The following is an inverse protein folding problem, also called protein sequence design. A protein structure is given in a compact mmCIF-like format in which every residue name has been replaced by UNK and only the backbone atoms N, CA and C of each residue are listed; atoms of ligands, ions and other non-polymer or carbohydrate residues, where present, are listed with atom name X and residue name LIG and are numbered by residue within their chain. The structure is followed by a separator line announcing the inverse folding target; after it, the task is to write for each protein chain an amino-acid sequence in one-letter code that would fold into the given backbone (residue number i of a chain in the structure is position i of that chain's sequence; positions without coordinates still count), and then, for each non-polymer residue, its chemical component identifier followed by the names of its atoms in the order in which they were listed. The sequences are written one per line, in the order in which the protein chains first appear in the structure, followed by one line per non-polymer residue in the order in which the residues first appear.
data_IF_621197644513
#
_entry.id   IF_621197644513
#
_cell.length_a   1.000
_cell.length_b   1.000
_cell.length_c   1.000
_cell.angle_alpha   90.00
_cell.angle_beta   90.00
_cell.angle_gamma   90.00
#
_symmetry.space_group_name_H-M   'P 1'
#
loop_
_entity.id
_entity.type
_entity.pdbx_description
1 polymer ?
#
# COMPACT_ATOMS: atom_id res chain seq x y z
N UNK A 1 -11.07 -26.59 33.76
CA UNK A 1 -11.00 -26.08 33.01
C UNK A 1 -9.83 -26.04 31.84
N UNK A 2 -10.45 -27.19 30.88
CA UNK A 2 -9.06 -28.00 30.15
C UNK A 2 -8.53 -26.78 29.11
N UNK A 3 -7.08 -26.29 28.94
CA UNK A 3 -6.69 -25.90 28.11
C UNK A 3 -7.38 -26.33 26.45
N UNK A 4 -7.94 -25.69 26.14
CA UNK A 4 -8.21 -26.05 24.84
C UNK A 4 -7.22 -25.70 24.02
N UNK A 5 -6.17 -26.46 23.40
CA UNK A 5 -4.57 -25.50 22.63
C UNK A 5 -5.63 -25.20 21.86
N UNK A 6 -5.12 -23.72 21.25
CA UNK A 6 -5.21 -22.86 20.26
C UNK A 6 -4.92 -24.12 19.29
N UNK A 7 -5.49 -24.57 18.21
CA UNK A 7 -5.25 -25.58 16.86
C UNK A 7 -5.17 -24.67 15.97
N UNK A 8 -3.68 -24.26 15.29
CA UNK A 8 -3.89 -23.90 13.49
C UNK A 8 -4.49 -24.64 13.07
N UNK A 9 -5.17 -23.93 12.18
CA UNK A 9 -5.21 -24.12 11.12
C UNK A 9 -5.32 -25.56 10.22
N UNK A 10 -4.27 -25.63 10.30
CA UNK A 10 -3.46 -26.75 9.40
C UNK A 10 -2.65 -27.53 10.03
N UNK A 11 -2.98 -27.41 11.38
CA UNK A 11 -2.14 -28.63 12.08
C UNK A 11 -2.57 -30.04 12.01
N UNK A 12 -3.64 -30.56 11.19
CA UNK A 12 -4.02 -31.86 10.93
C UNK A 12 -3.14 -33.01 10.75
N UNK A 13 -1.63 -33.05 10.06
CA UNK A 13 -0.82 -33.97 10.02
C UNK A 13 -0.01 -33.63 11.04
N UNK A 14 0.23 -32.64 11.75
CA UNK A 14 1.01 -32.57 12.55
C UNK A 14 0.75 -33.43 14.37
N UNK A 15 2.03 -33.98 15.36
CA UNK A 15 1.05 -34.29 16.13
C UNK A 15 1.76 -33.51 17.46
N UNK A 16 2.55 -32.62 16.91
CA UNK A 16 2.90 -31.68 17.95
C UNK A 16 2.67 -29.94 17.33
N UNK A 17 2.40 -29.16 18.13
CA UNK A 17 2.42 -27.50 18.18
C UNK A 17 3.99 -27.03 17.57
N UNK A 18 3.73 -25.96 16.75
CA UNK A 18 5.16 -25.43 16.09
C UNK A 18 6.29 -24.17 17.96
N UNK A 19 7.19 -25.21 17.06
CA UNK A 19 8.31 -24.98 18.05
C UNK A 19 8.47 -22.97 18.82
N UNK A 20 8.33 -22.52 19.86
CA UNK A 20 8.64 -20.95 20.09
C UNK A 20 9.09 -20.42 19.39
N UNK A 21 10.21 -20.68 18.56
CA UNK A 21 11.13 -20.38 17.69
C UNK A 21 10.77 -20.17 16.52
N UNK A 22 9.69 -20.82 15.98
CA UNK A 22 8.96 -20.86 14.48
C UNK A 22 7.96 -20.14 14.78
N UNK A 23 7.69 -20.06 15.60
CA UNK A 23 6.53 -18.70 15.85
C UNK A 23 6.59 -17.41 15.54
N UNK A 24 7.77 -17.26 15.97
CA UNK A 24 8.17 -15.63 16.35
C UNK A 24 8.74 -15.87 14.89
N UNK A 25 9.40 -16.51 14.18
CA UNK A 25 9.87 -16.59 12.91
C UNK A 25 8.76 -16.11 12.10
N UNK A 26 8.27 -16.96 11.61
CA UNK A 26 7.05 -17.45 11.24
C UNK A 26 5.81 -15.84 11.14
N UNK A 27 5.53 -15.49 12.28
CA UNK A 27 4.16 -14.33 12.18
C UNK A 27 4.87 -13.28 11.36
N UNK A 28 3.85 -12.68 10.73
CA UNK A 28 3.47 -11.44 10.14
C UNK A 28 2.51 -10.66 10.66
N UNK A 29 1.66 -10.95 11.52
CA UNK A 29 1.06 -10.13 11.54
C UNK A 29 1.06 -8.63 12.38
N UNK A 30 2.32 -8.55 12.83
CA UNK A 30 2.69 -7.50 13.83
C UNK A 30 3.24 -6.30 12.34
N UNK A 31 3.05 -6.63 10.92
CA UNK A 31 2.85 -5.85 9.77
C UNK A 31 2.36 -5.82 8.95
N UNK A 32 1.31 -7.26 8.49
CA UNK A 32 0.33 -7.70 7.90
C UNK A 32 -1.33 -6.84 8.20
N UNK A 33 -1.23 -6.45 9.59
CA UNK A 33 -2.52 -6.16 10.48
C UNK A 33 -2.81 -4.71 9.42
N UNK A 34 -2.17 -4.08 8.81
CA UNK A 34 -2.47 -3.43 7.95
C UNK A 34 -3.76 -3.69 6.61
N UNK A 35 -3.21 -5.00 6.24
CA UNK A 35 -4.20 -5.75 5.48
C UNK A 35 -5.63 -5.64 5.82
N UNK A 36 -5.63 -5.64 6.80
CA UNK A 36 -7.26 -5.90 7.88
C UNK A 36 -8.40 -5.35 6.94
N UNK A 37 -8.60 -4.23 6.25
CA UNK A 37 -9.64 -3.26 5.85
C UNK A 37 -9.98 -4.01 4.50
N UNK A 38 -8.90 -4.52 3.92
CA UNK A 38 -8.56 -5.39 2.28
C UNK A 38 -9.10 -6.59 2.27
N UNK A 39 -8.63 -7.48 4.01
CA UNK A 39 -8.71 -8.89 3.93
C UNK A 39 -10.41 -8.95 4.44
N UNK A 40 -10.86 -7.80 5.08
CA UNK A 40 -12.13 -7.60 5.50
C UNK A 40 -13.27 -7.80 4.00
N UNK A 41 -12.67 -6.87 3.19
CA UNK A 41 -13.84 -6.32 2.41
C UNK A 41 -13.74 -7.61 1.23
N UNK A 42 -12.18 -7.84 1.22
CA UNK A 42 -12.93 -9.44 0.15
C UNK A 42 -13.28 -10.87 0.88
N UNK A 43 -13.14 -11.00 2.35
CA UNK A 43 -14.00 -11.76 2.95
C UNK A 43 -15.60 -11.55 2.87
N UNK A 44 -15.93 -10.16 3.28
CA UNK A 44 -17.46 -9.47 2.45
C UNK A 44 -18.00 -10.36 1.44
N UNK A 45 -17.10 -9.78 0.36
CA UNK A 45 -17.12 -10.28 -1.39
C UNK A 45 -17.49 -11.66 -1.14
N UNK A 46 -16.38 -12.36 -0.49
CA UNK A 46 -16.39 -13.82 -0.56
C UNK A 46 -18.13 -14.37 -0.13
N UNK A 47 -18.28 -14.12 1.13
CA UNK A 47 -19.40 -14.23 1.94
C UNK A 47 -20.87 -13.70 0.98
N UNK A 48 -20.66 -12.95 0.12
CA UNK A 48 -21.66 -12.46 -0.50
C UNK A 48 -21.97 -13.77 -1.88
N UNK A 49 -20.26 -13.82 -2.78
CA UNK A 49 -20.48 -14.65 -3.49
C UNK A 49 -21.09 -16.23 -3.00
N UNK A 50 -20.35 -16.45 -2.49
CA UNK A 50 -21.29 -18.14 -1.59
C UNK A 50 -22.60 -17.95 -1.58
N UNK A 51 -23.06 -17.04 -0.93
CA UNK A 51 -24.79 -16.89 -1.18
C UNK A 51 -25.02 -16.58 -2.56
N UNK A 52 -24.78 -15.90 -3.06
CA UNK A 52 -25.39 -16.32 -4.83
C UNK A 52 -25.29 -17.37 -5.19
N UNK A 53 -24.42 -18.06 -5.05
CA UNK A 53 -24.56 -19.78 -6.13
C UNK A 53 -25.13 -20.32 -4.88
N UNK A 54 -25.46 -20.37 -4.14
CA UNK A 54 -25.97 -21.37 -3.21
C UNK A 54 -25.78 -21.78 -1.97
N UNK A 55 -24.10 -21.76 -2.09
CA UNK A 55 -23.14 -22.48 -0.89
C UNK A 55 -23.43 -22.24 0.35
N UNK A 56 -24.05 -21.05 0.80
CA UNK A 56 -24.51 -20.59 2.35
C UNK A 56 -25.82 -19.85 1.90
N UNK A 57 -26.61 -19.88 3.32
CA UNK A 57 -27.79 -19.11 3.28
C UNK A 57 -27.42 -17.47 3.03
N UNK A 58 -28.48 -16.88 2.74
CA UNK A 58 -28.55 -15.55 2.89
C UNK A 58 -28.58 -15.14 4.39
N UNK A 59 -28.80 -15.46 5.17
CA UNK A 59 -28.78 -15.46 6.70
C UNK A 59 -27.27 -15.77 7.44
N UNK A 60 -26.53 -17.03 6.86
CA UNK A 60 -25.29 -16.93 7.12
C UNK A 60 -24.29 -15.95 6.42
N UNK A 61 -24.76 -15.38 5.34
CA UNK A 61 -24.01 -13.84 4.83
C UNK A 61 -24.11 -12.99 5.62
N UNK A 62 -25.74 -12.91 5.97
CA UNK A 62 -25.67 -11.27 6.48
C UNK A 62 -24.73 -11.63 8.06
N UNK A 63 -25.10 -12.50 8.62
CA UNK A 63 -24.22 -12.88 10.04
C UNK A 63 -22.77 -12.91 10.10
N UNK A 64 -22.28 -13.11 8.99
CA UNK A 64 -20.69 -13.40 8.62
C UNK A 64 -20.07 -11.71 7.99
N UNK A 65 -21.04 -11.38 7.68
CA UNK A 65 -20.89 -9.48 7.14
C UNK A 65 -21.07 -8.80 8.24
N UNK A 66 -21.89 -8.92 9.19
CA UNK A 66 -22.09 -7.94 10.26
C UNK A 66 -20.87 -8.43 11.48
N UNK A 67 -20.61 -9.63 11.46
CA UNK A 67 -19.72 -10.05 12.42
C UNK A 67 -18.20 -9.46 11.87
N UNK A 68 -17.92 -9.29 10.19
CA UNK A 68 -16.63 -8.75 10.09
C UNK A 68 -16.85 -7.25 10.62
N UNK A 69 -17.95 -6.87 9.78
CA UNK A 69 -18.33 -5.37 10.25
C UNK A 69 -17.68 -4.45 11.80
N UNK A 70 -18.09 -5.38 12.96
CA UNK A 70 -17.99 -5.24 14.10
C UNK A 70 -16.60 -5.47 14.65
N UNK A 71 -15.78 -6.42 13.57
CA UNK A 71 -13.87 -6.81 13.93
C UNK A 71 -13.48 -5.47 13.37
N UNK A 72 -13.63 -5.09 12.48
CA UNK A 72 -12.98 -3.84 11.39
C UNK A 72 -13.56 -2.83 12.71
N UNK A 73 -14.77 -2.00 13.11
CA UNK A 73 -14.79 -1.10 14.07
C UNK A 73 -14.20 -0.94 15.27
N UNK A 74 -13.31 -2.61 15.50
CA UNK A 74 -12.98 -2.81 16.80
C UNK A 74 -11.29 -2.51 16.32
N UNK A 75 -11.12 -2.86 15.08
CA UNK A 75 -9.66 -2.27 14.63
C UNK A 75 -9.40 -1.03 14.35
N UNK A 76 -10.19 -0.32 14.01
CA UNK A 76 -10.61 1.02 13.53
C UNK A 76 -10.51 1.91 14.98
N UNK A 77 -11.09 1.21 16.01
CA UNK A 77 -10.83 2.15 17.38
C UNK A 77 -9.73 1.47 18.27
N UNK A 78 -8.39 0.63 17.57
CA UNK A 78 -7.80 0.23 18.51
C UNK A 78 -7.75 -0.75 19.10
N UNK A 79 -9.25 -1.08 19.21
CA UNK A 79 -9.94 -2.07 20.80
C UNK A 79 -9.27 -3.60 20.06
N UNK A 80 -9.29 -3.83 18.89
CA UNK A 80 -8.79 -5.57 18.45
C UNK A 80 -7.29 -5.79 18.75
N UNK A 81 -7.25 -7.02 19.64
CA UNK A 81 -6.24 -7.40 20.02
C UNK A 81 -5.40 -9.05 19.05
N UNK A 82 -4.21 -8.38 18.98
CA UNK A 82 -3.17 -8.99 17.33
C UNK A 82 -2.75 -10.17 18.49
N UNK A 83 -3.14 -11.57 17.92
CA UNK A 83 -2.01 -12.54 18.55
C UNK A 83 -1.24 -13.05 17.48
N UNK A 84 -0.08 -12.53 17.80
CA UNK A 84 0.94 -13.05 17.03
C UNK A 84 1.24 -14.98 17.13
N UNK A 85 0.58 -15.31 17.83
CA UNK A 85 0.47 -16.76 17.39
C UNK A 85 -0.20 -17.66 16.84
N UNK A 86 -1.12 -16.46 15.90
CA UNK A 86 -1.86 -16.83 15.04
C UNK A 86 -1.56 -16.40 13.62
N UNK A 87 -0.21 -16.34 13.24
CA UNK A 87 0.77 -15.90 12.24
C UNK A 87 0.09 -14.67 11.65
N UNK A 88 -1.02 -14.66 10.81
CA UNK A 88 -1.09 -13.47 9.77
C UNK A 88 -2.40 -13.01 10.56
N UNK A 89 -2.39 -11.82 9.36
CA UNK A 89 -4.10 -11.03 10.24
C UNK A 89 -5.34 -11.95 9.70
N UNK A 90 -5.34 -12.67 8.45
CA UNK A 90 -5.92 -13.63 8.17
C UNK A 90 -6.74 -14.34 9.29
N UNK A 91 -5.86 -14.98 10.18
CA UNK A 91 -6.21 -16.08 10.90
C UNK A 91 -6.41 -15.31 12.09
N UNK A 92 -6.07 -14.19 12.55
CA UNK A 92 -6.66 -13.41 13.96
C UNK A 92 -8.07 -13.11 13.46
N UNK A 93 -8.30 -12.23 12.19
CA UNK A 93 -9.96 -12.36 11.73
C UNK A 93 -10.53 -13.54 11.68
N UNK A 94 -10.10 -14.24 10.95
CA UNK A 94 -10.67 -15.65 10.87
C UNK A 94 -11.57 -16.19 12.41
N UNK A 95 -10.43 -16.62 13.06
CA UNK A 95 -10.48 -16.77 14.25
C UNK A 95 -11.90 -15.57 15.45
N UNK A 96 -10.99 -15.31 15.18
CA UNK A 96 -12.28 -13.50 15.80
C UNK A 96 -13.50 -13.61 15.49
N UNK A 97 -14.15 -14.02 14.19
CA UNK A 97 -15.25 -14.39 13.47
C UNK A 97 -15.66 -15.68 13.95
N UNK A 98 -15.01 -16.58 13.78
CA UNK A 98 -15.51 -18.07 13.92
C UNK A 98 -15.92 -17.70 15.41
N UNK A 99 -15.68 -17.62 16.77
CA UNK A 99 -16.03 -17.09 17.79
C UNK A 99 -17.28 -16.82 18.18
N UNK A 100 -17.39 -15.75 17.10
CA UNK A 100 -19.04 -15.09 17.73
C UNK A 100 -20.00 -15.99 16.42
N UNK A 101 -19.49 -15.68 15.73
CA UNK A 101 -20.44 -16.55 14.11
C UNK A 101 -19.97 -17.38 13.30
N UNK A 102 -20.58 -18.68 14.20
CA UNK A 102 -20.46 -20.23 13.49
C UNK A 102 -20.19 -20.20 12.41
N UNK A 103 -21.51 -19.96 11.22
CA UNK A 103 -21.15 -20.07 10.03
C UNK A 103 -20.04 -19.50 9.22
N UNK A 104 -19.35 -18.47 10.00
CA UNK A 104 -17.82 -18.28 9.45
C UNK A 104 -16.80 -19.52 9.33
N UNK A 105 -17.17 -20.43 9.51
CA UNK A 105 -16.37 -21.89 9.27
C UNK A 105 -16.83 -21.98 8.01
N UNK A 106 -17.66 -21.67 7.57
CA UNK A 106 -17.98 -21.55 5.71
C UNK A 106 -17.54 -20.83 5.11
N UNK A 107 -16.65 -19.78 5.42
CA UNK A 107 -16.07 -19.12 4.77
C UNK A 107 -14.65 -18.99 3.52
N UNK A 108 -14.34 -19.85 4.42
CA UNK A 108 -12.84 -20.21 3.34
C UNK A 108 -13.01 -21.38 2.25
N UNK A 109 -14.52 -21.82 1.86
CA UNK A 109 -14.91 -22.26 0.99
C UNK A 109 -14.68 -22.31 -0.27
N UNK A 110 -13.97 -22.70 -0.94
CA UNK A 110 -13.09 -22.73 -2.32
C UNK A 110 -12.31 -21.39 -1.97
N UNK A 111 -11.84 -21.02 -1.16
CA UNK A 111 -10.59 -20.09 -1.35
C UNK A 111 -9.10 -20.74 -0.33
N UNK A 112 -8.40 -20.25 -0.75
CA UNK A 112 -6.91 -20.60 -0.40
C UNK A 112 -6.39 -19.18 0.14
N UNK A 113 -5.43 -19.48 1.13
CA UNK A 113 -4.73 -17.92 2.06
C UNK A 113 -4.16 -17.35 0.78
N UNK A 114 -3.41 -18.01 -0.47
CA UNK A 114 -3.13 -17.85 -2.16
C UNK A 114 -3.32 -16.75 -2.70
N UNK A 115 -4.54 -16.94 -3.04
CA UNK A 115 -5.37 -15.83 -3.40
C UNK A 115 -6.46 -15.04 -3.04
N UNK A 116 -6.57 -15.21 -1.62
CA UNK A 116 -7.14 -14.01 -0.09
C UNK A 116 -5.65 -13.02 -0.52
N UNK A 117 -4.75 -13.64 -0.20
CA UNK A 117 -3.29 -12.65 0.22
C UNK A 117 -2.91 -12.29 -0.73
N UNK A 118 -3.09 -12.34 -2.47
CA UNK A 118 -3.43 -11.65 -3.46
C UNK A 118 -4.33 -10.79 -3.56
N UNK A 119 -5.52 -11.05 -3.30
CA UNK A 119 -6.32 -10.00 -3.78
C UNK A 119 -5.94 -8.97 -3.04
N UNK A 120 -5.88 -9.14 -1.50
CA UNK A 120 -5.97 -8.44 -0.89
C UNK A 120 -4.65 -7.01 -0.74
N UNK A 121 -3.57 -7.59 -1.41
CA UNK A 121 -2.70 -6.95 -1.96
C UNK A 121 -2.75 -6.19 -3.10
N UNK A 122 -3.60 -6.82 -3.88
CA UNK A 122 -4.01 -5.74 -5.29
C UNK A 122 -4.91 -4.66 -5.05
N UNK A 123 -5.70 -5.05 -3.66
CA UNK A 123 -6.68 -4.06 -3.27
C UNK A 123 -6.13 -2.87 -2.20
N UNK A 124 -4.92 -3.65 -1.57
CA UNK A 124 -4.25 -2.19 -1.00
C UNK A 124 -3.38 -1.82 -2.27
N UNK A 125 -2.55 -2.62 -2.93
CA UNK A 125 -1.81 -1.22 -4.11
C UNK A 125 -3.03 0.03 -4.93
N UNK A 126 -4.01 -0.79 -5.33
CA UNK A 126 -4.99 0.31 -5.54
C UNK A 126 -5.25 1.52 -4.93
N UNK A 127 -5.61 1.16 -3.89
CA UNK A 127 -5.59 2.26 -2.67
C UNK A 127 -4.36 3.28 -2.51
N UNK A 128 -3.21 2.53 -2.21
CA UNK A 128 -1.95 3.45 -1.78
C UNK A 128 -1.66 3.82 -4.01
N UNK A 129 -1.79 3.78 -4.62
CA UNK A 129 -1.54 4.30 -5.60
C UNK A 129 -2.88 5.64 -5.72
N UNK A 130 -3.66 5.87 -5.41
CA UNK A 130 -4.69 6.80 -5.07
C UNK A 130 -4.27 7.50 -3.92
N UNK A 131 -3.68 8.05 -2.53
CA UNK A 131 -3.49 8.22 -1.88
C UNK A 131 -1.40 9.22 -2.46
N UNK A 132 -1.10 8.17 -3.16
CA UNK A 132 0.02 8.64 -3.93
C UNK A 132 -0.22 9.77 -4.94
N UNK A 133 -1.35 9.38 -5.70
CA UNK A 133 -1.60 10.56 -6.78
C UNK A 133 -2.60 11.45 -6.30
N UNK A 134 -3.44 11.85 -5.34
CA UNK A 134 -3.50 12.47 -4.08
C UNK A 134 -2.19 13.74 -3.55
N UNK A 135 -1.34 12.96 -3.16
CA UNK A 135 -0.24 13.18 -2.34
C UNK A 135 0.81 14.18 -3.54
N UNK A 136 0.66 13.70 -4.80
CA UNK A 136 1.62 14.11 -6.12
C UNK A 136 0.30 15.35 -6.37
N UNK A 137 -0.51 15.39 -6.85
CA UNK A 137 -1.05 16.15 -7.26
C UNK A 137 -1.13 17.35 -6.16
N UNK A 138 -1.08 17.48 -4.43
CA UNK A 138 -0.82 18.65 -3.69
C UNK A 138 0.14 19.18 -3.87
N UNK A 139 0.96 18.51 -4.22
CA UNK A 139 2.75 18.83 -4.78
C UNK A 139 3.01 19.71 -5.65
N UNK A 140 2.10 19.10 -6.76
CA UNK A 140 2.19 20.00 -8.11
C UNK A 140 1.40 20.91 -7.82
N UNK A 141 0.19 21.04 -7.31
CA UNK A 141 -1.07 22.25 -6.83
C UNK A 141 0.18 23.39 -6.38
N UNK A 142 1.18 23.00 -5.32
CA UNK A 142 2.30 23.95 -4.31
C UNK A 142 3.28 24.81 -5.10
N UNK A 143 3.98 23.80 -6.07
CA UNK A 143 5.01 24.29 -6.96
C UNK A 143 4.38 25.02 -8.07
N UNK A 144 2.60 24.97 -8.60
CA UNK A 144 2.68 25.80 -9.21
C UNK A 144 2.13 27.66 -8.85
N UNK A 145 1.45 27.14 -7.81
CA UNK A 145 1.05 28.36 -6.63
C UNK A 145 2.40 29.07 -6.28
N UNK A 146 3.75 28.10 -6.08
CA UNK A 146 4.89 29.26 -5.89
C UNK A 146 5.23 29.60 -7.30
N UNK A 147 5.46 29.11 -8.50
CA UNK A 147 6.07 29.43 -9.64
C UNK A 147 4.65 31.00 -10.09
N UNK A 148 3.64 30.79 -9.76
CA UNK A 148 2.70 32.28 -10.40
C UNK A 148 3.60 33.28 -9.06
N UNK A 149 4.13 33.21 -8.42
CA UNK A 149 4.11 34.27 -7.25
C UNK A 149 5.28 34.47 -7.26
N UNK A 150 6.28 33.44 -8.16
CA UNK A 150 7.66 34.23 -8.64
C UNK A 150 8.02 34.40 -10.57
N UNK A 151 6.76 34.72 -10.44
CA UNK A 151 6.71 34.95 -12.35
C UNK A 151 8.35 36.27 -13.13
N UNK A 152 8.04 36.93 -12.06
CA UNK A 152 9.19 37.97 -12.32
C UNK A 152 10.54 37.72 -11.36
N UNK A 153 10.73 36.59 -10.86
CA UNK A 153 12.20 36.57 -10.06
C UNK A 153 13.35 36.07 -10.80
N UNK A 154 13.81 36.64 -11.27
CA UNK A 154 15.25 35.92 -12.06
C UNK A 154 16.06 35.51 -11.65
N UNK A 155 16.89 34.26 -11.62
CA UNK A 155 17.64 33.57 -10.71
C UNK A 155 19.15 33.30 -11.82
N UNK A 156 19.90 33.06 -11.65
CA UNK A 156 20.91 31.89 -12.41
C UNK A 156 20.62 30.80 -12.60
N UNK A 157 20.48 30.16 -13.66
CA UNK A 157 20.44 29.09 -13.59
C UNK A 157 21.79 28.07 -13.86
N UNK A 158 21.96 27.25 -13.47
CA UNK A 158 23.52 26.23 -13.41
C UNK A 158 23.12 25.01 -14.31
N UNK A 159 24.54 24.79 -14.84
CA UNK A 159 25.08 23.71 -15.05
C UNK A 159 26.51 23.34 -14.42
N UNK A 160 26.89 22.35 -13.55
CA UNK A 160 28.02 21.75 -13.35
C UNK A 160 28.39 22.48 -12.39
N UNK A 161 26.84 23.33 -11.59
CA UNK A 161 27.34 24.27 -10.52
C UNK A 161 27.98 25.62 -10.53
N UNK A 162 28.14 25.70 -11.82
CA UNK A 162 29.07 27.37 -12.46
C UNK A 162 27.21 27.66 -13.09
N UNK A 163 27.40 29.14 -12.85
CA UNK A 163 26.73 30.14 -13.87
C UNK A 163 26.60 29.94 -15.16
N UNK A 164 24.88 29.97 -15.50
CA UNK A 164 25.16 29.81 -17.15
C UNK A 164 24.13 30.36 -17.61
N UNK A 165 22.78 30.67 -17.58
CA UNK A 165 21.70 31.72 -17.81
C UNK A 165 20.85 31.83 -17.25
N UNK A 166 20.30 33.09 -17.38
CA UNK A 166 19.10 34.01 -16.16
C UNK A 166 18.30 32.83 -16.45
N UNK A 167 17.37 32.49 -15.97
CA UNK A 167 16.16 31.40 -15.53
C UNK A 167 15.04 31.98 -14.56
N UNK A 168 13.87 32.33 -14.80
CA UNK A 168 12.74 32.71 -14.41
C UNK A 168 12.75 31.58 -13.26
N UNK A 169 12.38 32.20 -11.78
CA UNK A 169 12.33 30.82 -10.68
C UNK A 169 10.87 30.42 -11.13
N UNK A 170 9.84 30.45 -11.69
CA UNK A 170 8.70 29.95 -11.80
C UNK A 170 9.01 28.84 -13.00
N UNK A 171 9.97 28.87 -13.94
CA UNK A 171 10.49 28.01 -15.04
C UNK A 171 11.16 27.02 -14.12
N UNK A 172 11.97 27.31 -13.64
CA UNK A 172 12.52 26.22 -12.88
C UNK A 172 12.10 25.55 -11.98
N UNK A 173 10.87 25.85 -11.34
CA UNK A 173 9.59 25.16 -10.28
C UNK A 173 8.97 24.35 -11.31
N UNK A 174 8.78 24.88 -12.54
CA UNK A 174 7.81 24.19 -13.67
C UNK A 174 8.53 22.41 -13.58
N UNK A 175 10.03 22.82 -13.93
CA UNK A 175 10.59 21.62 -14.37
C UNK A 175 10.30 19.58 -13.39
N UNK A 176 10.21 20.54 -12.25
CA UNK A 176 9.78 19.69 -11.20
C UNK A 176 8.23 19.62 -11.54
N UNK A 177 6.98 20.06 -11.61
CA UNK A 177 5.84 19.76 -12.18
C UNK A 177 5.77 18.82 -12.89
N UNK A 178 6.67 19.07 -14.38
CA UNK A 178 6.85 18.13 -15.29
C UNK A 178 7.19 16.53 -14.89
N UNK A 179 8.31 16.84 -13.88
CA UNK A 179 8.75 15.41 -13.53
C UNK A 179 7.33 14.39 -12.90
N UNK A 180 6.90 15.18 -11.58
CA UNK A 180 5.67 14.75 -10.85
C UNK A 180 4.49 14.40 -11.78
N UNK A 181 4.03 14.96 -12.39
CA UNK A 181 3.00 14.53 -13.68
C UNK A 181 3.21 13.56 -14.69
N UNK A 182 4.55 13.02 -14.60
CA UNK A 182 5.28 12.03 -15.30
C UNK A 182 5.23 10.76 -14.19
N UNK A 183 5.73 10.87 -12.98
CA UNK A 183 5.20 9.91 -11.89
C UNK A 183 3.68 9.96 -11.45
N UNK A 184 2.76 10.85 -11.83
CA UNK A 184 1.87 10.55 -11.85
C UNK A 184 1.21 9.83 -12.69
N UNK A 185 1.38 9.56 -14.06
CA UNK A 185 1.09 8.45 -14.81
C UNK A 185 1.76 7.38 -15.22
N UNK A 186 3.42 6.76 -14.29
CA UNK A 186 3.71 5.94 -13.35
C UNK A 186 2.75 5.29 -12.72
N UNK A 187 2.49 6.07 -11.55
CA UNK A 187 1.53 5.22 -10.52
C UNK A 187 0.41 5.24 -11.18
N UNK A 188 -0.49 5.78 -12.60
CA UNK A 188 -1.55 4.75 -12.87
C UNK A 188 -1.27 3.94 -13.67
N UNK A 189 -0.12 3.85 -14.35
CA UNK A 189 -0.12 2.29 -15.05
C UNK A 189 -0.05 1.11 -13.99
N UNK A 190 0.67 1.64 -12.44
CA UNK A 190 0.60 0.69 -11.74
C UNK A 190 -0.51 0.09 -10.87
N UNK A 191 -1.29 1.28 -10.60
CA UNK A 191 -2.80 0.91 -10.46
C UNK A 191 -3.51 0.01 -10.90
N UNK A 192 -3.39 0.33 -12.56
CA UNK A 192 -4.47 -0.45 -13.85
C UNK A 192 -3.95 -1.97 -13.41
N UNK A 193 -2.21 -2.20 -13.74
CA UNK A 193 -2.20 -3.41 -13.26
C UNK A 193 -2.56 -4.43 -12.10
N UNK A 194 -2.83 -3.56 -11.08
CA UNK A 194 -3.27 -4.05 -9.71
C UNK A 194 -4.67 -4.62 -9.72
N UNK A 195 -5.26 -3.33 -11.40
CA UNK A 195 -6.90 -3.65 -11.38
C UNK A 195 -7.59 -5.03 -11.82
N UNK A 196 -6.74 -6.46 -11.41
CA UNK A 196 -7.20 -7.37 -11.81
C UNK A 196 -7.16 -8.52 -10.85
N UNK A 197 -8.52 -9.29 -10.43
CA UNK A 197 -9.34 -9.88 -9.50
C UNK A 197 -8.16 -11.63 -9.32
N UNK A 198 -7.34 -11.67 -8.59
CA UNK A 198 -6.80 -13.57 -8.72
C UNK A 198 -8.13 -14.15 -7.51
N UNK A 199 -8.93 -13.43 -6.87
CA UNK A 199 -9.78 -14.21 -6.26
C UNK A 199 -10.60 -15.67 -6.53
N UNK A 200 -10.07 -16.89 -6.38
CA UNK A 200 -11.06 -18.03 -6.92
C UNK A 200 -9.82 -18.33 -8.00
N UNK A 201 -8.48 -18.20 -7.68
CA UNK A 201 -7.62 -18.65 -8.30
C UNK A 201 -7.25 -20.24 -7.32
N UNK A 202 -7.95 -20.21 -6.36
CA UNK A 202 -7.19 -21.43 -4.68
C UNK A 202 -6.32 -21.02 -4.44
N UNK A 203 -5.41 -22.28 -4.18
CA UNK A 203 -3.56 -22.26 -4.08
C UNK A 203 -2.93 -22.07 -5.25
N UNK A 204 -3.74 -22.76 -6.29
CA UNK A 204 -3.00 -22.58 -7.83
C UNK A 204 -3.84 -22.94 -8.65
N UNK A 205 -4.93 -23.96 -8.70
CA UNK A 205 -5.34 -24.36 -9.74
C UNK A 205 -7.18 -24.21 -10.09
N UNK A 206 -7.60 -23.62 -9.07
CA UNK A 206 -8.79 -22.49 -8.72
C UNK A 206 -9.56 -23.59 -7.81
N UNK A 207 -10.49 -24.22 -8.32
CA UNK A 207 -11.76 -24.88 -7.41
C UNK A 207 -12.92 -25.41 -8.03
N UNK A 208 -13.34 -26.86 -7.75
CA UNK A 208 -14.37 -27.52 -8.37
C UNK A 208 -15.97 -26.88 -8.45
N UNK A 209 -16.21 -26.38 -7.33
CA UNK A 209 -16.75 -25.48 -6.52
C UNK A 209 -17.64 -24.29 -7.67
N UNK A 210 -19.09 -24.02 -8.06
CA UNK A 210 -19.37 -23.55 -8.81
C UNK A 210 -19.56 -21.66 -8.60
N UNK A 211 -18.20 -21.69 -8.15
CA UNK A 211 -17.89 -19.86 -7.73
C UNK A 211 -18.20 -19.02 -8.88
N UNK A 212 -18.76 -17.92 -8.39
CA UNK A 212 -18.45 -16.67 -9.35
C UNK A 212 -17.49 -15.43 -9.65
N UNK A 213 -16.51 -15.95 -9.84
CA UNK A 213 -15.16 -14.85 -10.05
C UNK A 213 -15.90 -13.50 -10.74
N UNK A 214 -16.83 -13.02 -11.66
CA UNK A 214 -17.05 -11.99 -11.93
C UNK A 214 -18.32 -11.29 -11.18
N UNK A 215 -18.57 -12.02 -10.18
CA UNK A 215 -19.13 -11.38 -9.15
C UNK A 215 -18.91 -10.59 -8.40
N UNK A 216 -17.27 -11.11 -7.91
CA UNK A 216 -16.41 -11.10 -6.70
C UNK A 216 -15.82 -10.19 -7.24
N UNK A 217 -15.29 -9.74 -8.62
CA UNK A 217 -14.46 -9.17 -9.09
C UNK A 217 -15.33 -7.39 -9.60
N UNK A 218 -16.70 -7.81 -9.38
CA UNK A 218 -17.44 -6.55 -9.98
C UNK A 218 -17.49 -5.92 -8.17
N UNK A 219 -18.23 -7.18 -7.05
CA UNK A 219 -18.05 -6.67 -5.33
C UNK A 219 -16.63 -5.73 -5.00
N UNK A 220 -15.66 -6.30 -5.55
CA UNK A 220 -14.55 -5.90 -5.22
C UNK A 220 -13.80 -4.57 -5.23
N UNK A 221 -14.61 -4.05 -6.76
CA UNK A 221 -14.29 -2.93 -7.52
C UNK A 221 -13.11 -3.23 -8.69
N UNK A 222 -12.50 -4.55 -9.39
CA UNK A 222 -12.03 -4.27 -10.06
C UNK A 222 -12.50 -4.64 -11.35
N UNK A 223 -12.71 -3.27 -11.81
CA UNK A 223 -13.91 -3.39 -13.39
C UNK A 223 -12.95 -2.33 -14.25
N UNK A 224 -12.99 -2.43 -15.64
CA UNK A 224 -12.50 -0.94 -16.67
C UNK A 224 -13.50 0.12 -15.95
N UNK A 225 -12.79 1.00 -17.05
CA UNK A 225 -14.28 1.99 -17.71
C UNK A 225 -15.40 1.98 -18.09
N UNK A 226 -15.49 0.44 -18.70
CA UNK A 226 -17.29 0.48 -19.25
C UNK A 226 -17.92 -0.28 -17.57
N UNK A 227 -17.39 -1.02 -16.32
CA UNK A 227 -17.94 -1.27 -15.48
C UNK A 227 -17.49 -2.90 -15.53
N UNK A 228 -16.62 -3.55 -16.58
CA UNK A 228 -16.42 -5.23 -17.17
C UNK A 228 -15.66 -5.40 -15.95
N UNK A 229 -16.28 -6.48 -15.21
CA UNK A 229 -14.82 -7.61 -14.56
C UNK A 229 -13.98 -7.85 -15.33
N UNK A 230 -12.57 -7.25 -14.57
CA UNK A 230 -11.55 -7.67 -14.58
C UNK A 230 -10.91 -9.35 -13.55
N UNK A 231 -10.53 -9.94 -14.71
CA UNK A 231 -9.85 -11.03 -13.62
C UNK A 231 -8.32 -11.85 -14.28
N UNK A 232 -8.00 -12.37 -13.34
CA UNK A 232 -6.79 -13.05 -13.78
C UNK A 232 -7.03 -14.50 -14.52
N UNK A 233 -6.38 -14.44 -15.44
CA UNK A 233 -6.52 -15.62 -16.55
C UNK A 233 -5.86 -16.97 -16.03
N UNK A 234 -4.62 -16.55 -15.28
CA UNK A 234 -4.09 -18.10 -14.67
C UNK A 234 -4.14 -17.99 -13.69
N UNK A 235 -4.32 -19.24 -13.09
CA UNK A 235 -4.20 -19.13 -11.61
C UNK A 235 -3.25 -19.67 -10.95
N UNK A 236 -2.17 -19.97 -11.56
CA UNK A 236 -0.66 -20.35 -10.94
C UNK A 236 0.08 -18.84 -11.17
N UNK A 237 0.08 -17.88 -12.20
CA UNK A 237 0.46 -16.79 -12.25
C UNK A 237 0.01 -15.77 -11.15
N UNK A 238 -1.64 -15.66 -11.24
CA UNK A 238 -2.54 -15.11 -10.48
C UNK A 238 -2.09 -15.03 -8.30
N UNK A 239 -1.71 -16.05 -8.16
CA UNK A 239 -1.29 -16.07 -6.78
C UNK A 239 0.30 -16.30 -6.59
N UNK A 240 1.38 -16.33 -7.80
CA UNK A 240 2.55 -16.21 -8.04
C UNK A 240 3.81 -14.95 -8.25
N UNK A 241 2.49 -14.10 -8.67
CA UNK A 241 3.01 -12.85 -9.67
C UNK A 241 3.34 -11.81 -8.96
N UNK A 242 4.74 -11.27 -8.92
CA UNK A 242 5.21 -10.06 -7.69
C UNK A 242 5.82 -9.15 -8.63
N UNK A 243 5.54 -8.98 -9.91
CA UNK A 243 5.82 -7.89 -10.87
C UNK A 243 5.42 -6.31 -9.92
N UNK A 244 4.09 -6.65 -9.79
CA UNK A 244 3.37 -5.43 -8.91
C UNK A 244 3.81 -4.87 -8.07
N UNK A 245 4.86 -5.84 -6.92
CA UNK A 245 5.63 -5.46 -5.96
C UNK A 245 6.47 -4.85 -6.78
N UNK A 246 7.05 -5.13 -7.77
CA UNK A 246 8.25 -4.45 -8.00
C UNK A 246 8.29 -3.43 -8.70
N UNK A 247 7.31 -3.10 -9.53
CA UNK A 247 6.68 -1.96 -10.40
C UNK A 247 6.36 -0.76 -9.48
N UNK A 248 5.32 -1.13 -8.44
CA UNK A 248 5.10 -0.09 -7.21
C UNK A 248 6.46 0.47 -6.73
N UNK A 249 7.10 -0.76 -5.84
CA UNK A 249 8.27 0.34 -5.63
C UNK A 249 9.38 0.67 -6.76
N UNK A 250 9.33 0.93 -7.75
CA UNK A 250 9.93 1.50 -8.96
C UNK A 250 9.47 2.78 -8.67
N UNK A 251 8.03 3.19 -8.98
CA UNK A 251 7.62 4.26 -9.15
C UNK A 251 7.34 5.15 -8.15
N UNK A 252 7.27 4.18 -6.51
CA UNK A 252 7.94 5.11 -5.53
C UNK A 252 9.25 5.53 -5.69
N UNK A 253 10.34 4.58 -5.64
CA UNK A 253 12.23 5.17 -6.54
C UNK A 253 12.10 6.41 -7.20
N UNK A 254 11.68 6.29 -7.96
CA UNK A 254 11.24 7.38 -8.90
C UNK A 254 11.01 8.48 -8.70
N UNK A 255 9.56 8.53 -8.08
CA UNK A 255 9.10 9.61 -7.18
C UNK A 255 9.93 10.37 -5.87
N UNK A 256 10.99 9.59 -5.26
CA UNK A 256 11.77 10.10 -4.22
C UNK A 256 12.93 10.43 -5.18
N UNK A 257 13.26 9.97 -5.97
CA UNK A 257 14.74 10.83 -7.03
C UNK A 257 14.30 12.10 -7.50
N UNK A 258 13.17 12.33 -8.10
CA UNK A 258 12.56 13.57 -7.84
C UNK A 258 12.31 14.69 -6.88
N UNK A 259 11.73 14.09 -5.82
CA UNK A 259 11.90 14.96 -4.69
C UNK A 259 13.19 15.15 -3.82
N UNK A 260 14.11 14.15 -4.30
CA UNK A 260 15.44 14.40 -4.11
C UNK A 260 16.03 15.37 -4.44
N UNK A 261 15.62 15.36 -5.64
CA UNK A 261 16.48 16.58 -6.65
C UNK A 261 15.97 17.94 -6.31
N UNK A 262 14.59 18.33 -6.35
CA UNK A 262 13.87 19.13 -5.46
C UNK A 262 14.19 19.45 -4.29
N UNK A 263 14.43 18.48 -3.41
CA UNK A 263 14.93 19.14 -2.09
C UNK A 263 16.61 19.13 -2.15
N UNK A 264 17.36 19.04 -2.48
CA UNK A 264 18.43 19.32 -2.94
C UNK A 264 18.93 21.15 -3.64
N UNK A 265 17.95 21.48 -4.13
CA UNK A 265 17.80 22.81 -5.25
C UNK A 265 17.48 23.37 -3.67
N UNK A 266 16.38 23.20 -3.33
CA UNK A 266 15.71 24.27 -1.94
C UNK A 266 17.26 24.31 -0.61
N UNK A 267 17.51 23.14 -0.43
CA UNK A 267 19.02 22.97 0.51
C UNK A 267 20.31 24.22 -0.06
N UNK A 268 20.53 24.04 -1.20
CA UNK A 268 21.40 24.91 -1.55
C UNK A 268 20.68 26.36 -1.50
N UNK A 269 19.65 26.89 -2.03
CA UNK A 269 19.34 27.94 -1.97
C UNK A 269 18.90 28.43 -0.88
N UNK A 270 18.71 27.55 -0.16
CA UNK A 270 18.28 28.63 1.35
C UNK A 270 20.15 28.61 2.40
N UNK A 271 20.76 28.44 1.87
CA UNK A 271 21.97 28.32 1.84
C UNK A 271 22.81 30.05 2.38
N UNK A 272 23.54 30.94 3.20
CA UNK A 272 24.08 32.00 3.02
C UNK A 272 24.37 32.60 1.75
N UNK A 273 25.29 31.08 1.22
CA UNK A 273 25.70 31.31 -0.14
C UNK A 273 25.25 31.86 -1.32
N UNK A 274 24.37 30.86 -1.42
CA UNK A 274 22.97 31.14 -2.70
C UNK A 274 21.87 32.26 -2.13
N UNK A 275 21.00 31.95 -0.99
CA UNK A 275 20.19 33.14 -0.58
C UNK A 275 19.07 32.94 -1.42
N UNK A 276 18.44 32.51 -2.11
CA UNK A 276 17.21 32.77 -3.49
C UNK A 276 16.18 32.56 -2.35
N UNK A 277 16.25 31.71 -1.53
CA UNK A 277 15.15 31.38 -0.79
C UNK A 277 15.51 31.74 0.53
N UNK A 278 14.16 32.14 1.25
CA UNK A 278 13.94 31.96 2.69
C UNK A 278 12.81 30.48 3.48
N UNK A 279 13.30 29.85 3.82
CA UNK A 279 12.32 28.60 4.74
C UNK A 279 11.52 29.20 6.13
N UNK A 280 10.29 29.02 5.97
CA UNK A 280 9.83 29.40 6.93
C UNK A 280 10.11 28.85 8.37
N UNK A 281 10.28 29.09 9.49
CA UNK A 281 10.65 28.63 10.95
C UNK A 281 10.05 27.49 10.95
N UNK A 282 8.64 27.12 10.88
CA UNK A 282 7.80 26.09 11.26
C UNK A 282 8.28 24.41 10.63
N UNK A 283 9.69 25.02 9.89
CA UNK A 283 10.17 23.71 8.74
C UNK A 283 11.62 23.48 8.79
N UNK A 284 12.25 24.20 9.87
CA UNK A 284 13.42 24.24 9.84
C UNK A 284 13.90 23.92 11.63
N UNK A 285 14.95 23.89 11.54
CA UNK A 285 15.91 23.45 13.13
C UNK A 285 16.47 24.49 13.35
N UNK A 286 16.78 24.99 14.63
CA UNK A 286 18.21 25.31 15.08
C UNK A 286 19.53 24.53 15.67
N UNK A 287 20.07 25.56 16.41
CA UNK A 287 21.82 24.59 16.85
C UNK A 287 21.49 25.35 18.28
N UNK A 288 21.87 24.02 19.29
CA UNK A 288 22.01 24.51 20.58
C UNK A 288 23.02 25.16 20.83
N UNK A 289 23.84 25.51 19.70
CA UNK A 289 25.40 25.80 20.57
C UNK A 289 25.48 27.28 19.79
N UNK A 290 25.22 27.30 18.08
CA UNK A 290 25.11 28.63 17.65
C UNK A 290 23.63 29.03 17.33
N UNK A 291 23.45 30.39 17.82
CA UNK A 291 21.77 31.14 17.68
C UNK A 291 21.49 31.11 16.44
N UNK A 292 22.36 31.42 15.44
CA UNK A 292 21.89 32.18 14.61
C UNK A 292 22.27 30.92 13.07
N UNK A 293 22.28 29.85 13.41
CA UNK A 293 22.05 28.50 12.54
C UNK A 293 20.52 28.10 12.48
N UNK A 294 19.92 28.05 11.12
CA UNK A 294 18.60 27.48 10.60
C UNK A 294 19.08 26.68 9.63
N UNK A 295 18.56 25.07 10.07
CA UNK A 295 18.84 24.08 8.96
C UNK A 295 17.47 24.00 8.45
N UNK A 296 17.52 23.16 6.92
CA UNK A 296 16.20 23.07 6.27
C UNK A 296 16.38 21.48 6.46
N UNK A 297 15.91 21.16 7.18
CA UNK A 297 16.32 19.49 7.66
C UNK A 297 14.92 19.14 7.05
N UNK A 298 13.41 19.25 7.02
CA UNK A 298 12.50 19.33 6.05
C UNK A 298 13.06 18.52 4.86
N UNK A 299 14.05 19.46 4.67
CA UNK A 299 14.49 19.26 2.63
C UNK A 299 15.14 18.02 2.87
N UNK A 300 16.64 17.63 4.04
CA UNK A 300 17.56 16.87 3.87
C UNK A 300 16.57 15.74 4.41
N UNK A 301 15.71 15.67 5.20
CA UNK A 301 15.01 14.18 5.76
C UNK A 301 14.14 13.77 4.46
N UNK A 302 13.83 14.46 3.36
CA UNK A 302 12.60 13.84 2.43
C UNK A 302 14.04 13.19 1.28
N UNK A 303 15.04 14.12 1.33
CA UNK A 303 16.57 13.88 0.64
C UNK A 303 17.25 12.15 0.91
N UNK A 304 17.15 12.50 2.30
CA UNK A 304 17.56 11.49 2.91
C UNK A 304 16.53 9.90 2.54
N UNK A 305 15.49 10.46 2.77
CA UNK A 305 14.58 9.07 2.70
C UNK A 305 14.22 8.56 1.21
N UNK A 306 14.81 9.55 0.16
CA UNK A 306 14.91 8.77 -1.18
C UNK A 306 15.80 7.34 -1.62
N UNK A 307 16.68 7.46 -1.00
CA UNK A 307 17.74 6.34 -0.70
C UNK A 307 16.99 4.83 0.18
N UNK A 308 15.76 5.23 1.06
CA UNK A 308 15.00 3.67 1.75
C UNK A 308 14.21 3.53 0.73
N UNK A 309 14.01 4.43 -0.07
CA UNK A 309 12.99 3.86 -1.67
C UNK A 309 13.59 2.78 -2.60
N UNK A 310 15.10 3.62 -3.14
CA UNK A 310 15.85 2.99 -3.79
C UNK A 310 16.16 1.46 -3.39
N UNK A 311 16.49 1.59 -2.03
CA UNK A 311 16.57 0.06 -0.99
C UNK A 311 15.75 -0.93 -0.77
N UNK A 312 15.07 -0.27 -0.86
CA UNK A 312 13.88 -1.20 -0.73
C UNK A 312 13.10 -1.99 -2.25
N UNK A 313 13.31 -1.03 -3.54
CA UNK A 313 13.03 -1.45 -4.61
C UNK A 313 14.32 -2.52 -5.08
N UNK A 314 15.56 -2.56 -4.41
CA UNK A 314 17.03 -3.21 -4.60
C UNK A 314 16.70 -4.65 -4.05
N UNK A 315 16.17 -4.63 -3.01
CA UNK A 315 15.72 -5.55 -2.22
C UNK A 315 14.51 -6.27 -2.59
N UNK A 316 13.47 -6.07 -2.85
CA UNK A 316 12.65 -6.89 -4.11
C UNK A 316 13.06 -7.27 -5.32
N UNK A 317 13.61 -6.69 -5.99
CA UNK A 317 14.67 -7.47 -7.51
C UNK A 317 15.66 -8.02 -6.50
N UNK A 318 16.06 -8.46 -5.79
CA UNK A 318 16.90 -9.38 -5.41
C UNK A 318 16.72 -10.59 -4.42
N UNK A 319 15.18 -10.63 -3.99
CA UNK A 319 14.61 -11.20 -3.33
C UNK A 319 13.47 -12.43 -4.75
N UNK A 320 13.41 -11.94 -5.07
CA UNK A 320 12.17 -12.36 -6.24
C UNK A 320 12.74 -13.03 -8.04
#
# INVERSE_FOLDING_TARGET
MSDAKKQATWGGRFSEGPAELMLRIGESVSLDQRLAPFDIKGSKAQAAMLAHVGIITLEERDAIQAGLNAILAQIEAGEFSWDPELEDVHMNIEQALTQEVPAAAKLHTARSRNDQVATDMRLWFKYACDEIDLSLARAISALVDLADQTQKVIIPGYTHLQGAQPVPMAHHLLAYVEMLARDRTLNAAVKEQANVCPLGSGAIAGTTLPIDRNFVAKELGFVDHEGSPQLTYNSMDAVSDRDIFIQFASACATVGIHLSRLSEDFILWSSAEFGFVKLPDAFTTGSSLMPQKKNPDAFELIRAKSARLAGNLQMLLTMF
#
